data_IF_019927015751
#
_entry.id   IF_019927015751
#
_cell.length_a   1.000
_cell.length_b   1.000
_cell.length_c   1.000
_cell.angle_alpha   90.00
_cell.angle_beta   90.00
_cell.angle_gamma   90.00
#
_symmetry.space_group_name_H-M   'P 1'
#
loop_
_entity.id
_entity.type
_entity.pdbx_description
1 polymer ?
#
# COMPACT_ATOMS: atom_id res chain seq x y z
N UNK A 1 -5.06 4.22 -38.95
CA UNK A 1 -6.34 3.54 -37.05
C UNK A 1 -5.47 4.34 -36.18
N UNK A 2 -6.59 5.02 -35.04
CA UNK A 2 -6.12 5.07 -33.94
C UNK A 2 -6.29 4.30 -33.12
N UNK A 3 -4.95 4.13 -32.50
CA UNK A 3 -4.72 2.97 -31.82
C UNK A 3 -4.79 3.84 -30.12
N UNK A 4 -5.65 3.21 -29.51
CA UNK A 4 -5.52 3.74 -27.82
C UNK A 4 -5.01 2.94 -26.87
N UNK A 5 -3.97 3.40 -26.27
CA UNK A 5 -3.04 3.08 -25.21
C UNK A 5 -3.31 3.52 -24.22
N UNK A 6 -4.03 2.34 -23.00
CA UNK A 6 -4.49 3.29 -21.64
C UNK A 6 -3.06 2.82 -20.51
N UNK A 7 -2.52 3.88 -20.20
CA UNK A 7 -1.38 3.38 -19.02
C UNK A 7 -1.79 4.49 -17.75
N UNK A 8 -1.54 3.62 -16.81
CA UNK A 8 -1.79 3.51 -14.98
C UNK A 8 -0.98 3.63 -14.47
N UNK A 9 0.02 4.11 -13.97
CA UNK A 9 0.76 4.31 -12.97
C UNK A 9 0.40 4.53 -11.38
N UNK A 10 0.68 3.35 -10.64
CA UNK A 10 0.04 3.67 -9.29
C UNK A 10 1.19 3.83 -8.29
N UNK A 11 1.70 4.57 -7.81
CA UNK A 11 2.51 4.45 -6.23
C UNK A 11 1.59 4.34 -5.37
N UNK A 12 1.67 3.25 -4.42
CA UNK A 12 0.98 3.42 -3.30
C UNK A 12 2.12 2.76 -2.12
N UNK A 13 3.09 3.86 -1.33
CA UNK A 13 3.89 3.26 -0.92
C UNK A 13 3.47 2.22 0.67
N UNK A 14 3.91 1.53 1.14
CA UNK A 14 3.80 0.85 2.55
C UNK A 14 3.67 1.64 3.72
N UNK A 15 2.53 1.36 4.55
CA UNK A 15 2.99 2.18 6.08
C UNK A 15 3.61 1.27 6.90
N UNK A 16 4.52 1.61 7.58
CA UNK A 16 4.66 1.38 8.19
C UNK A 16 4.16 1.34 9.67
N UNK A 17 4.02 0.25 10.54
CA UNK A 17 3.09 -0.01 11.79
C UNK A 17 3.98 1.11 12.35
N UNK A 18 3.17 1.36 13.61
CA UNK A 18 4.03 2.12 15.10
C UNK A 18 5.09 0.91 15.74
N UNK A 19 6.29 1.12 15.40
CA UNK A 19 7.27 0.52 15.44
C UNK A 19 7.97 0.70 17.01
N UNK A 20 8.03 0.44 18.02
CA UNK A 20 9.15 0.74 18.59
C UNK A 20 10.53 0.49 19.08
N UNK A 21 11.67 0.85 20.01
CA UNK A 21 12.71 0.28 20.03
C UNK A 21 12.04 -1.50 20.34
N UNK A 22 11.07 -1.50 21.33
CA UNK A 22 10.59 -2.83 22.31
C UNK A 22 10.09 -3.41 21.56
N UNK A 23 10.10 -3.14 20.06
CA UNK A 23 9.57 -4.24 19.23
C UNK A 23 10.51 -4.95 18.24
N UNK A 24 11.81 -4.91 19.01
CA UNK A 24 13.36 -5.27 18.24
C UNK A 24 13.23 -6.90 18.63
N UNK A 25 13.45 -7.75 17.98
CA UNK A 25 13.37 -8.89 18.36
C UNK A 25 12.46 -9.67 18.70
N UNK A 26 10.88 -9.23 19.10
CA UNK A 26 9.47 -9.92 19.53
C UNK A 26 8.70 -9.64 18.54
N UNK A 27 8.61 -9.10 17.46
CA UNK A 27 8.28 -8.35 16.68
C UNK A 27 8.30 -8.01 15.38
N UNK A 28 8.29 -9.01 14.50
CA UNK A 28 9.15 -9.20 13.22
C UNK A 28 8.15 -8.49 11.86
N UNK A 29 6.82 -7.86 12.14
CA UNK A 29 5.67 -7.06 11.72
C UNK A 29 6.02 -6.05 11.23
N UNK A 30 7.28 -5.16 10.47
CA UNK A 30 6.85 -3.67 10.38
C UNK A 30 6.44 -2.83 9.86
N UNK A 31 5.34 -3.54 9.09
CA UNK A 31 4.23 -3.14 7.93
C UNK A 31 3.28 -3.06 8.33
N UNK A 32 1.99 -2.22 8.22
CA UNK A 32 0.93 -2.22 8.89
C UNK A 32 0.14 -2.85 7.41
N UNK A 33 -0.05 -4.00 7.81
CA UNK A 33 -0.56 -4.78 6.56
C UNK A 33 -2.42 -4.68 6.54
N UNK A 34 -2.83 -4.35 7.28
CA UNK A 34 -4.57 -3.67 7.61
C UNK A 34 -4.15 -2.40 6.90
N UNK A 35 -3.95 -1.20 7.76
CA UNK A 35 -3.87 -0.11 6.68
C UNK A 35 -3.46 0.33 5.31
N UNK A 36 -2.21 -0.47 5.03
CA UNK A 36 -1.53 -0.58 3.85
C UNK A 36 -3.23 -1.66 2.70
N UNK A 37 -3.77 -2.45 2.84
CA UNK A 37 -4.95 -2.87 2.54
C UNK A 37 -5.86 -2.15 2.33
N UNK A 38 -6.16 -1.77 3.52
CA UNK A 38 -7.41 -0.76 3.34
C UNK A 38 -7.40 0.67 2.66
N UNK A 39 -5.99 0.86 2.40
CA UNK A 39 -5.92 2.42 1.47
C UNK A 39 -5.96 1.91 0.09
N UNK A 40 -5.34 0.44 -0.28
CA UNK A 40 -5.32 -0.33 -1.65
C UNK A 40 -6.77 0.05 -2.14
N UNK A 41 -7.49 -0.74 -1.27
CA UNK A 41 -8.69 -1.15 -1.87
C UNK A 41 -9.58 0.27 -1.98
N UNK A 42 -9.11 1.16 -0.94
CA UNK A 42 -9.83 2.47 -1.53
C UNK A 42 -9.42 3.03 -2.49
N UNK A 43 -8.11 3.03 -2.66
CA UNK A 43 -7.42 3.92 -3.86
C UNK A 43 -8.13 3.29 -5.55
N UNK A 44 -8.56 2.24 -5.06
CA UNK A 44 -8.49 0.97 -5.94
C UNK A 44 -9.51 1.45 -6.88
N UNK A 45 -10.64 1.63 -5.62
CA UNK A 45 -12.05 1.39 -6.06
C UNK A 45 -12.56 3.36 -6.72
N UNK A 46 -11.74 3.82 -6.37
CA UNK A 46 -11.80 5.45 -7.33
C UNK A 46 -10.83 5.55 -8.39
N UNK A 47 -10.34 4.96 -8.78
CA UNK A 47 -9.98 4.73 -10.22
C UNK A 47 -10.61 4.04 -11.13
N UNK A 48 -10.74 3.38 -10.98
CA UNK A 48 -12.29 2.57 -11.82
C UNK A 48 -13.67 2.77 -11.36
#
# INVERSE_FOLDING_TARGET
>A
MPAVCLYFHVHQPLRLRHYSVFDIGRNSEYFDSNANKFYLERVSRKCY
#
